data_IF_604049142857
#
_entry.id   IF_604049142857
#
_cell.length_a   1.000
_cell.length_b   1.000
_cell.length_c   1.000
_cell.angle_alpha   90.00
_cell.angle_beta   90.00
_cell.angle_gamma   90.00
#
_symmetry.space_group_name_H-M   'P 1'
#
loop_
_entity.id
_entity.type
_entity.pdbx_description
1 polymer ?
#
# COMPACT_ATOMS: atom_id res chain seq x y z
N UNK A 1 46.96 29.46 -13.01
CA UNK A 1 47.62 27.73 -12.64
C UNK A 1 46.29 27.07 -12.16
N UNK A 2 46.01 26.61 -12.63
CA UNK A 2 44.88 25.16 -12.76
C UNK A 2 45.12 24.35 -11.92
N UNK A 3 44.29 24.16 -10.46
CA UNK A 3 44.28 23.34 -9.76
C UNK A 3 44.05 21.87 -9.53
N UNK A 4 43.79 21.20 -10.35
CA UNK A 4 43.00 19.51 -10.39
C UNK A 4 42.64 19.37 -9.03
N UNK A 5 41.71 18.70 -8.76
CA UNK A 5 40.88 18.33 -7.28
C UNK A 5 41.69 17.43 -6.48
N UNK A 6 41.33 17.08 -5.64
CA UNK A 6 41.84 15.41 -4.73
C UNK A 6 40.34 14.72 -5.16
N UNK A 7 40.66 13.90 -6.09
CA UNK A 7 40.00 12.42 -6.26
C UNK A 7 39.96 11.59 -4.54
N UNK A 8 38.27 11.39 -4.29
CA UNK A 8 38.40 10.06 -3.54
C UNK A 8 38.39 9.99 -1.85
N UNK A 9 37.42 10.67 -1.52
CA UNK A 9 36.79 9.89 -0.16
C UNK A 9 35.81 8.89 -0.68
N UNK A 10 36.13 8.17 -1.06
CA UNK A 10 35.13 6.61 -1.52
C UNK A 10 34.63 6.72 -0.49
N UNK A 11 33.52 6.47 0.21
CA UNK A 11 33.15 5.67 1.61
C UNK A 11 33.22 4.42 0.45
N UNK A 12 33.04 3.50 1.27
CA UNK A 12 32.96 1.98 1.01
C UNK A 12 31.19 2.45 1.05
N UNK A 13 31.12 1.58 -0.47
CA UNK A 13 29.61 1.28 -0.50
C UNK A 13 28.61 0.99 0.65
N UNK A 14 28.37 1.04 1.49
CA UNK A 14 27.69 1.10 2.81
C UNK A 14 26.30 0.26 2.58
N UNK A 15 26.60 -0.74 1.67
CA UNK A 15 25.47 -1.98 1.58
C UNK A 15 25.11 -2.37 3.07
N UNK A 16 24.39 -1.64 3.55
CA UNK A 16 23.32 -2.46 4.48
C UNK A 16 21.69 -1.56 4.97
N UNK A 17 20.89 -1.98 4.98
CA UNK A 17 19.56 -1.56 4.93
C UNK A 17 19.30 -0.32 5.95
N UNK A 18 19.67 0.58 6.02
CA UNK A 18 19.69 1.62 6.92
C UNK A 18 18.62 2.59 6.45
N UNK A 19 17.96 2.44 5.06
CA UNK A 19 16.19 3.27 4.89
C UNK A 19 15.43 2.33 4.02
N UNK A 20 15.37 1.11 5.02
CA UNK A 20 14.01 0.26 4.77
C UNK A 20 12.62 1.03 4.91
N UNK A 21 11.80 0.55 3.62
CA UNK A 21 10.62 1.21 3.10
C UNK A 21 9.85 0.88 4.14
N UNK A 22 9.35 1.90 5.23
CA UNK A 22 8.14 2.27 5.70
C UNK A 22 7.11 0.95 5.56
N UNK A 23 6.34 0.50 6.62
CA UNK A 23 5.20 0.00 5.68
C UNK A 23 3.90 0.72 5.58
N UNK A 24 3.17 0.35 4.13
CA UNK A 24 2.38 0.77 3.67
C UNK A 24 3.29 1.59 2.69
N UNK A 25 4.47 1.56 2.71
CA UNK A 25 5.56 1.63 0.72
C UNK A 25 6.21 0.49 0.64
N UNK A 26 7.22 0.47 -0.65
CA UNK A 26 7.59 -0.13 -1.21
C UNK A 26 8.59 0.47 -2.71
N UNK A 27 9.97 -0.29 -2.42
CA UNK A 27 10.87 0.43 -3.63
C UNK A 27 11.39 -0.91 -4.34
N UNK A 28 11.48 -0.76 -5.90
CA UNK A 28 11.83 -1.76 -6.30
C UNK A 28 13.58 -1.07 -6.80
N UNK A 29 13.86 -0.49 -5.84
CA UNK A 29 15.19 0.60 -5.87
C UNK A 29 15.87 -0.17 -4.91
N UNK A 30 17.07 -1.28 -5.00
CA UNK A 30 18.09 -1.11 -3.84
C UNK A 30 19.10 -0.56 -3.42
N UNK A 31 19.25 0.07 -2.18
CA UNK A 31 20.10 0.95 -1.69
C UNK A 31 19.91 2.51 -1.69
N UNK A 32 18.43 2.85 -1.20
CA UNK A 32 18.20 3.81 -1.01
C UNK A 32 18.63 4.76 -0.23
N UNK A 33 19.03 5.89 -0.47
CA UNK A 33 19.50 7.01 0.56
C UNK A 33 18.81 7.53 1.68
N UNK A 34 17.23 7.41 1.12
CA UNK A 34 16.40 7.82 2.03
C UNK A 34 15.13 7.28 1.98
N UNK A 35 14.19 7.10 3.30
CA UNK A 35 12.77 5.99 3.17
C UNK A 35 11.72 7.20 2.33
N UNK A 36 11.82 8.33 2.23
CA UNK A 36 10.98 8.89 1.29
C UNK A 36 11.05 9.17 -0.43
N UNK A 37 12.37 8.19 -0.80
CA UNK A 37 12.11 7.60 -2.23
C UNK A 37 11.47 6.20 -1.79
N UNK A 38 10.64 5.94 -1.02
CA UNK A 38 9.73 4.50 -1.02
C UNK A 38 8.62 5.10 -1.62
N UNK A 39 7.19 4.08 -2.47
CA UNK A 39 7.03 4.61 -3.33
C UNK A 39 5.55 4.31 -2.42
N UNK A 40 3.97 4.61 -1.75
CA UNK A 40 3.09 3.93 -1.40
C UNK A 40 2.96 2.74 -2.11
N UNK A 41 2.12 1.83 -1.29
CA UNK A 41 1.68 0.95 -1.64
C UNK A 41 0.40 0.75 -2.24
N UNK A 42 0.33 0.49 -3.86
CA UNK A 42 -0.68 0.84 -5.06
C UNK A 42 -2.10 0.99 -4.46
N UNK A 43 -3.37 1.08 -5.66
CA UNK A 43 -4.59 1.16 -5.15
C UNK A 43 -4.51 -0.55 -4.88
N UNK A 44 -5.76 -0.88 -4.02
CA UNK A 44 -5.86 -2.10 -4.38
C UNK A 44 -4.62 -3.58 -3.27
N UNK A 45 -3.73 -2.95 -2.99
CA UNK A 45 -2.63 -3.38 -2.40
C UNK A 45 -2.44 -3.19 -0.93
N UNK A 46 -1.10 -4.03 -0.61
CA UNK A 46 -1.05 -3.54 1.28
C UNK A 46 0.52 -4.02 1.08
N UNK A 47 1.24 -3.22 2.12
CA UNK A 47 2.53 -3.37 2.29
C UNK A 47 2.85 -3.56 3.44
N UNK A 48 2.94 -4.67 4.40
CA UNK A 48 2.39 -5.05 5.53
C UNK A 48 3.73 -5.08 6.45
N UNK A 49 5.06 -4.99 5.70
CA UNK A 49 6.38 -5.20 6.45
C UNK A 49 7.07 -4.11 6.16
N UNK A 50 8.12 -3.85 6.93
CA UNK A 50 9.21 -2.83 6.59
C UNK A 50 10.20 -3.90 4.86
N UNK A 51 10.86 -2.90 4.31
CA UNK A 51 11.77 -3.05 3.36
C UNK A 51 11.11 -3.53 2.18
N UNK A 52 10.12 -3.84 1.83
CA UNK A 52 9.14 -4.25 1.13
C UNK A 52 9.77 -3.89 -0.27
N UNK A 53 10.25 -4.96 -1.63
CA UNK A 53 10.76 -4.57 -2.86
C UNK A 53 9.33 -4.51 -3.32
N UNK A 54 8.23 -4.58 -2.98
CA UNK A 54 6.67 -5.07 -3.73
C UNK A 54 5.78 -4.79 -3.07
N UNK A 55 4.58 -4.84 -3.08
CA UNK A 55 3.76 -5.04 -2.45
C UNK A 55 3.61 -6.72 -1.74
N UNK A 56 2.95 -6.65 -0.70
CA UNK A 56 2.50 -8.09 0.04
C UNK A 56 1.93 -8.50 -0.72
N UNK A 57 0.46 -7.72 -0.80
CA UNK A 57 -0.51 -8.50 -1.64
C UNK A 57 -1.88 -7.48 -1.87
N UNK A 58 -3.24 -8.52 -2.62
CA UNK A 58 -4.23 -7.81 -2.66
C UNK A 58 -4.73 -7.45 -1.19
N UNK A 59 -5.62 -6.02 -1.12
CA UNK A 59 -6.44 -5.65 0.18
C UNK A 59 -7.71 -7.15 -0.12
N UNK A 60 -8.02 -7.67 0.88
CA UNK A 60 -9.09 -8.68 1.12
C UNK A 60 -10.38 -8.19 0.97
N UNK A 61 -11.34 -9.27 0.47
CA UNK A 61 -12.42 -9.40 -0.30
C UNK A 61 -13.60 -8.37 0.88
N UNK A 62 -14.22 -7.74 0.34
CA UNK A 62 -15.22 -7.46 1.70
C UNK A 62 -14.23 -5.73 1.95
N UNK A 63 -13.05 -5.40 1.50
CA UNK A 63 -12.44 -4.14 1.94
C UNK A 63 -11.78 -3.85 0.80
N UNK A 64 -12.09 -2.44 0.61
CA UNK A 64 -10.67 -1.97 -0.56
C UNK A 64 -10.28 -0.72 0.39
N UNK A 65 -8.88 -0.22 -0.81
CA UNK A 65 -7.75 0.55 -0.16
C UNK A 65 -7.45 1.40 -1.44
N UNK A 66 -7.19 2.51 -0.97
CA UNK A 66 -7.14 3.85 -1.89
C UNK A 66 -5.67 3.99 -2.21
N UNK A 67 -4.51 3.10 -1.81
CA UNK A 67 -3.28 2.99 -1.72
C UNK A 67 -2.38 3.85 0.00
N UNK A 68 -1.35 3.06 -0.12
CA UNK A 68 -0.19 3.31 0.56
C UNK A 68 -1.16 2.58 2.28
N UNK A 69 -1.65 1.56 2.06
CA UNK A 69 -2.12 0.65 2.71
C UNK A 69 -0.79 -0.11 3.74
N UNK A 70 -0.95 -1.01 4.28
CA UNK A 70 0.05 -1.49 5.45
C UNK A 70 -1.03 -2.42 5.87
N UNK A 71 -2.16 -2.66 5.57
CA UNK A 71 -2.91 -4.17 6.36
C UNK A 71 -3.68 -4.32 4.97
N UNK A 72 -4.54 -5.57 5.03
CA UNK A 72 -5.18 -5.98 3.74
C UNK A 72 -6.68 -5.67 4.32
N UNK A 73 -6.97 -5.11 5.60
CA UNK A 73 -8.50 -5.26 6.21
C UNK A 73 -7.94 -3.58 7.18
N UNK A 74 -9.54 -3.51 7.31
CA UNK A 74 -8.91 -2.26 8.62
C UNK A 74 -8.63 -2.62 9.47
N UNK A 75 -7.27 -1.97 10.33
CA UNK A 75 -6.45 -2.37 11.57
C UNK A 75 -7.32 -1.26 12.55
N UNK A 76 -7.82 -2.01 13.46
CA UNK A 76 -8.53 -1.10 14.60
C UNK A 76 -8.03 0.13 15.83
N UNK A 77 -6.45 -0.05 15.33
CA UNK A 77 -5.04 0.73 15.87
C UNK A 77 -5.42 1.89 15.12
N UNK A 78 -5.79 2.47 13.85
CA UNK A 78 -5.39 4.04 13.17
C UNK A 78 -7.32 4.50 13.30
N UNK A 79 -7.09 5.55 13.43
CA UNK A 79 -8.61 6.54 13.12
C UNK A 79 -9.20 6.52 11.96
N UNK A 80 -10.13 6.26 11.48
CA UNK A 80 -10.62 5.82 9.87
C UNK A 80 -10.22 6.75 8.92
N UNK A 81 -9.95 8.14 9.77
CA UNK A 81 -9.81 9.19 8.45
C UNK A 81 -8.48 9.18 8.01
N UNK A 82 -7.62 8.09 8.70
CA UNK A 82 -6.09 8.35 8.09
C UNK A 82 -5.71 6.61 7.80
N UNK A 83 -6.67 5.96 7.18
CA UNK A 83 -6.53 4.58 6.87
C UNK A 83 -6.35 4.63 5.51
N UNK A 84 -5.21 4.04 5.25
CA UNK A 84 -5.79 3.72 3.44
C UNK A 84 -6.45 2.52 3.10
N UNK A 85 -7.37 1.92 3.94
CA UNK A 85 -8.49 0.69 3.77
C UNK A 85 -9.62 0.89 4.40
N UNK A 86 -10.66 0.52 3.50
CA UNK A 86 -11.55 0.76 4.04
C UNK A 86 -12.69 -0.23 3.89
N UNK A 87 -13.83 -0.62 4.83
CA UNK A 87 -15.10 -1.26 4.35
C UNK A 87 -15.93 -0.97 2.93
N UNK A 88 -16.17 -2.14 2.62
CA UNK A 88 -16.82 -1.75 1.11
C UNK A 88 -18.28 -1.61 1.78
N UNK A 89 -18.64 -0.54 1.43
CA UNK A 89 -20.37 0.54 1.61
C UNK A 89 -21.40 -0.47 1.17
N UNK A 90 -22.66 -0.12 1.66
CA UNK A 90 -23.73 -1.07 1.71
C UNK A 90 -24.24 -0.74 0.27
N UNK A 91 -24.81 -1.53 -0.84
CA UNK A 91 -24.99 -1.55 -2.31
C UNK A 91 -23.51 -1.49 -2.97
N UNK A 92 -22.85 -2.05 -2.65
CA UNK A 92 -21.74 -2.19 -3.64
C UNK A 92 -20.62 -3.51 -2.96
N UNK A 93 -20.30 -4.13 -3.30
CA UNK A 93 -19.26 -5.32 -2.65
C UNK A 93 -17.46 -5.03 -3.11
N UNK A 94 -16.62 -5.64 -2.84
CA UNK A 94 -15.35 -5.50 -3.30
C UNK A 94 -14.54 -6.72 -3.29
N UNK A 95 -14.31 -7.25 -4.39
CA UNK A 95 -13.50 -8.54 -4.31
C UNK A 95 -12.15 -8.48 -3.90
N UNK A 96 -11.15 -9.31 -3.88
CA UNK A 96 -9.77 -8.98 -3.49
C UNK A 96 -9.08 -8.08 -4.62
N UNK A 97 -8.56 -6.93 -4.36
CA UNK A 97 -7.62 -6.39 -4.67
C UNK A 97 -8.56 -5.29 -5.40
N UNK A 98 -9.36 -4.45 -4.57
CA UNK A 98 -10.28 -3.51 -4.71
C UNK A 98 -9.54 -2.41 -4.53
N UNK A 99 -9.30 -1.16 -5.22
CA UNK A 99 -8.92 -0.10 -5.33
C UNK A 99 -10.41 1.20 -4.75
N UNK A 100 -11.70 0.81 -5.44
CA UNK A 100 -12.78 1.33 -5.12
C UNK A 100 -13.99 0.30 -5.03
N UNK A 101 -14.99 0.67 -4.44
CA UNK A 101 -16.03 -0.35 -4.14
C UNK A 101 -16.85 -0.58 -5.67
N UNK A 102 -17.26 -1.26 -5.94
CA UNK A 102 -17.73 -1.86 -7.05
C UNK A 102 -19.64 -1.51 -6.59
N UNK A 103 -20.47 -1.21 -8.01
CA UNK A 103 -21.88 -0.82 -7.33
C UNK A 103 -22.50 -2.28 -7.34
N UNK A 104 -23.65 -2.27 -6.71
CA UNK A 104 -24.55 -3.53 -6.72
C UNK A 104 -25.58 -3.78 -8.65
N UNK A 105 -25.72 -4.46 -9.05
CA UNK A 105 -26.40 -4.75 -10.42
C UNK A 105 -27.97 -3.96 -10.24
N UNK A 106 -28.10 -3.13 -11.71
CA UNK A 106 -29.86 -2.47 -11.07
C UNK A 106 -30.61 -3.26 -10.72
N UNK A 107 -31.27 -3.16 -9.79
CA UNK A 107 -32.23 -3.99 -9.14
C UNK A 107 -31.90 -4.98 -8.12
N UNK A 108 -30.69 -4.83 -7.57
CA UNK A 108 -30.07 -5.70 -6.41
C UNK A 108 -29.63 -4.17 -5.15
N UNK A 109 -29.69 -4.58 -3.99
CA UNK A 109 -29.38 -4.11 -3.18
C UNK A 109 -29.12 -4.86 -1.58
N UNK A 110 -28.14 -5.00 -0.99
CA UNK A 110 -27.98 -5.83 0.33
C UNK A 110 -27.74 -4.22 1.20
N UNK A 111 -28.14 -3.99 2.40
CA UNK A 111 -27.90 -2.95 3.10
C UNK A 111 -26.32 -3.02 4.14
N UNK A 112 -25.90 -4.77 3.93
CA UNK A 112 -24.81 -5.01 4.89
C UNK A 112 -23.70 -4.38 4.43
N UNK A 113 -22.39 -3.93 5.45
CA UNK A 113 -20.81 -3.70 5.03
C UNK A 113 -20.12 -5.40 4.33
N UNK A 114 -19.13 -4.64 4.03
CA UNK A 114 -18.10 -5.61 3.60
C UNK A 114 -18.97 -6.89 2.61
N UNK A 115 -19.84 -6.21 1.41
CA UNK A 115 -20.24 -7.34 0.53
C UNK A 115 -18.86 -7.47 -0.23
N UNK A 116 -18.12 -8.67 -0.98
CA UNK A 116 -17.43 -9.32 -1.36
C UNK A 116 -17.43 -9.42 -2.50
N UNK A 117 -18.70 -10.19 -3.09
CA UNK A 117 -18.52 -10.12 -4.54
C UNK A 117 -19.99 -9.85 -4.84
N UNK A 118 -20.71 -10.01 -6.23
CA UNK A 118 -21.58 -9.36 -6.84
C UNK A 118 -23.20 -10.81 -6.39
N UNK A 119 -23.02 -11.71 -5.63
CA UNK A 119 -23.82 -12.74 -5.66
C UNK A 119 -24.01 -12.02 -4.02
N UNK A 120 -23.16 -11.61 -3.46
CA UNK A 120 -23.86 -10.98 -2.16
C UNK A 120 -24.72 -9.44 -2.33
N UNK A 121 -25.11 -9.14 -3.41
CA UNK A 121 -26.03 -8.51 -4.02
C UNK A 121 -26.88 -9.34 -3.88
#
# INVERSE_FOLDING_TARGET
>A
RSKLGPLGKGQPPQYDGQHPCPAGTFSNVYGLAEASQCSPCTPGTYCGTVGLTAPTGPCDAGYYCTGGAYTATLHEALPQNQSSVHVCPPGRYCPPGSSEPTRCPPGTFNPDHGLKNVTEC
#
